data_IF_961744457235
#
_entry.id   IF_961744457235
#
_cell.length_a   1.000
_cell.length_b   1.000
_cell.length_c   1.000
_cell.angle_alpha   90.00
_cell.angle_beta   90.00
_cell.angle_gamma   90.00
#
_symmetry.space_group_name_H-M   'P 1'
#
loop_
_entity.id
_entity.type
_entity.pdbx_description
1 polymer ?
#
# COMPACT_ATOMS: atom_id res chain seq x y z
N UNK A 1 32.84 20.48 -25.29
CA UNK A 1 32.12 19.06 -25.28
C UNK A 1 31.93 18.07 -24.68
N UNK A 2 30.98 18.39 -23.90
CA UNK A 2 30.16 17.41 -22.52
C UNK A 2 29.79 16.19 -22.67
N UNK A 3 29.96 15.51 -21.80
CA UNK A 3 29.78 13.93 -21.89
C UNK A 3 27.97 13.90 -22.58
N UNK A 4 27.19 14.94 -22.25
CA UNK A 4 26.00 15.11 -22.26
C UNK A 4 25.72 15.45 -23.91
N UNK A 5 26.80 16.57 -24.35
CA UNK A 5 26.63 17.05 -25.95
C UNK A 5 26.71 15.58 -26.73
N UNK A 6 27.89 14.79 -26.75
CA UNK A 6 27.96 13.42 -27.46
C UNK A 6 26.81 12.29 -27.08
N UNK A 7 26.06 12.10 -26.78
CA UNK A 7 25.09 11.12 -26.16
C UNK A 7 23.80 12.04 -26.46
N UNK A 8 23.82 13.76 -26.86
CA UNK A 8 22.52 14.26 -27.36
C UNK A 8 22.65 14.19 -29.02
N UNK A 9 23.85 14.11 -30.14
CA UNK A 9 24.55 13.83 -31.42
C UNK A 9 24.63 12.61 -31.44
N UNK A 10 24.76 11.85 -30.32
CA UNK A 10 24.20 10.66 -30.86
C UNK A 10 23.08 9.35 -31.14
N UNK A 11 21.79 10.42 -30.37
CA UNK A 11 20.49 10.42 -30.53
C UNK A 11 19.67 11.53 -31.57
N UNK A 12 20.39 12.30 -31.84
CA UNK A 12 20.18 13.13 -33.15
C UNK A 12 20.12 12.28 -34.42
N UNK A 13 21.89 12.59 -34.56
CA UNK A 13 21.84 11.23 -35.75
C UNK A 13 21.00 10.05 -35.52
N UNK A 14 20.54 8.96 -34.98
CA UNK A 14 19.67 7.87 -34.75
C UNK A 14 18.24 8.38 -35.33
N UNK A 15 18.03 9.88 -35.14
CA UNK A 15 16.78 10.42 -35.80
C UNK A 15 16.87 10.78 -37.54
N UNK A 16 18.14 11.36 -37.74
CA UNK A 16 18.06 12.02 -39.04
C UNK A 16 18.33 10.70 -39.97
N UNK A 17 18.58 9.80 -39.82
CA UNK A 17 18.98 8.29 -40.21
C UNK A 17 17.28 8.05 -40.62
N UNK A 18 16.40 7.87 -40.01
CA UNK A 18 15.38 7.58 -40.15
C UNK A 18 14.56 8.36 -41.92
N UNK A 19 14.83 7.99 -42.90
CA UNK A 19 14.64 8.33 -43.71
C UNK A 19 12.84 8.22 -44.06
N UNK A 20 12.10 8.21 -44.15
CA UNK A 20 10.58 8.28 -44.81
C UNK A 20 10.65 7.23 -46.17
N UNK A 21 10.11 6.06 -45.59
CA UNK A 21 9.53 5.09 -47.07
C UNK A 21 8.12 5.20 -46.74
N UNK A 22 7.93 5.66 -48.71
CA UNK A 22 6.49 5.70 -48.49
C UNK A 22 5.28 4.74 -48.18
N UNK A 23 4.13 4.94 -47.58
CA UNK A 23 3.40 4.38 -47.25
C UNK A 23 2.32 3.17 -48.43
N UNK A 24 2.28 2.24 -47.93
CA UNK A 24 0.35 1.39 -48.76
C UNK A 24 -0.05 1.69 -47.46
N UNK A 25 -1.26 1.45 -48.51
CA UNK A 25 -2.43 1.68 -47.53
C UNK A 25 -3.14 0.68 -46.72
N UNK A 26 -3.69 0.74 -45.71
CA UNK A 26 -4.29 -0.48 -44.96
C UNK A 26 -4.08 -1.35 -43.80
N UNK A 27 -4.06 -1.55 -42.60
CA UNK A 27 -4.93 -2.41 -41.69
C UNK A 27 -4.69 -1.72 -40.68
N UNK A 28 -5.45 -1.97 -39.53
CA UNK A 28 -4.95 -2.05 -38.28
C UNK A 28 -4.13 -3.11 -37.67
N UNK A 29 -2.85 -2.51 -36.86
CA UNK A 29 -2.67 -2.95 -35.20
C UNK A 29 -2.35 -1.81 -34.70
N UNK A 30 -3.28 -1.55 -33.60
CA UNK A 30 -2.58 -0.46 -32.30
C UNK A 30 -2.36 -1.38 -31.24
N UNK A 31 -2.00 -2.55 -31.03
CA UNK A 31 -1.41 -3.75 -30.48
C UNK A 31 -0.08 -3.73 -30.29
N UNK A 32 0.66 -3.62 -31.39
CA UNK A 32 2.35 -3.95 -31.37
C UNK A 32 3.23 -3.01 -31.46
N UNK A 33 2.65 -1.54 -30.63
CA UNK A 33 3.76 -0.34 -30.60
C UNK A 33 3.55 -0.55 -29.05
N UNK A 34 2.65 -1.01 -28.32
CA UNK A 34 2.93 -1.05 -26.59
C UNK A 34 3.71 -1.71 -26.26
N UNK A 35 4.20 -3.16 -26.86
CA UNK A 35 5.19 -4.22 -26.35
C UNK A 35 6.59 -3.96 -26.68
N UNK A 36 7.07 -3.13 -27.57
CA UNK A 36 8.08 -2.53 -28.40
C UNK A 36 9.27 -1.77 -27.28
N UNK A 37 7.81 -0.78 -27.08
CA UNK A 37 8.21 0.06 -25.79
C UNK A 37 8.77 -0.44 -24.33
N UNK A 38 8.17 -1.56 -24.27
CA UNK A 38 8.14 -2.30 -23.18
C UNK A 38 9.42 -3.11 -22.80
N UNK A 39 9.69 -3.67 -24.23
CA UNK A 39 11.29 -4.34 -24.08
C UNK A 39 12.91 -3.28 -23.92
N UNK A 40 12.39 -2.11 -24.91
CA UNK A 40 13.63 -1.58 -24.77
C UNK A 40 13.70 -0.71 -23.26
N UNK A 41 13.07 -0.57 -22.18
CA UNK A 41 13.20 -0.18 -21.16
C UNK A 41 13.61 -0.86 -20.01
N UNK A 42 13.18 -2.44 -20.43
CA UNK A 42 13.90 -3.68 -19.85
C UNK A 42 15.39 -3.74 -19.66
N UNK A 43 16.02 -3.30 -20.75
CA UNK A 43 17.77 -3.68 -21.43
C UNK A 43 18.12 -2.26 -20.59
N UNK A 44 18.05 -0.68 -20.97
CA UNK A 44 18.75 0.17 -19.72
C UNK A 44 18.44 -0.07 -18.77
N UNK A 45 17.73 -0.18 -17.63
CA UNK A 45 17.77 -0.09 -16.45
C UNK A 45 18.88 -1.01 -15.41
N UNK A 46 19.60 -2.00 -16.24
CA UNK A 46 20.56 -2.81 -16.05
C UNK A 46 22.27 -1.87 -16.16
N UNK A 47 22.26 -0.81 -16.81
CA UNK A 47 23.78 -0.07 -16.73
C UNK A 47 23.71 0.85 -15.48
N UNK A 48 24.60 1.75 -15.53
CA UNK A 48 24.77 2.92 -14.61
C UNK A 48 24.66 4.05 -15.51
N UNK A 49 24.00 4.29 -16.28
CA UNK A 49 23.66 4.79 -17.35
C UNK A 49 21.72 5.24 -17.81
N UNK A 50 21.36 4.37 -16.80
CA UNK A 50 20.03 4.15 -16.78
C UNK A 50 19.01 5.07 -15.71
N UNK A 51 19.50 6.00 -15.49
CA UNK A 51 19.20 6.92 -14.80
C UNK A 51 18.36 8.10 -15.41
N UNK A 52 19.21 7.99 -16.34
CA UNK A 52 19.25 9.36 -17.75
C UNK A 52 17.98 8.76 -18.57
N UNK A 53 18.02 7.51 -18.88
CA UNK A 53 16.86 6.88 -20.45
C UNK A 53 15.65 6.67 -19.13
N UNK A 54 15.59 6.42 -17.79
CA UNK A 54 14.43 6.49 -16.99
C UNK A 54 13.45 8.07 -17.23
N UNK A 55 14.12 8.63 -17.76
CA UNK A 55 13.68 10.55 -17.24
C UNK A 55 12.96 10.05 -18.57
N UNK A 56 13.63 9.76 -19.53
CA UNK A 56 13.00 10.24 -21.46
C UNK A 56 11.94 9.15 -21.43
N UNK A 57 11.90 7.88 -20.73
CA UNK A 57 10.64 7.21 -20.77
C UNK A 57 9.33 7.42 -20.15
N UNK A 58 9.88 8.28 -19.41
CA UNK A 58 8.52 8.72 -18.13
C UNK A 58 7.74 9.73 -19.52
N UNK A 59 8.50 10.54 -20.30
CA UNK A 59 7.61 11.59 -21.16
C UNK A 59 7.54 10.87 -21.59
N UNK A 60 7.75 9.94 -22.68
CA UNK A 60 7.56 8.74 -23.66
C UNK A 60 5.59 8.45 -23.20
N UNK A 61 5.29 7.74 -21.84
CA UNK A 61 4.59 7.11 -21.44
C UNK A 61 3.72 8.03 -21.13
N UNK A 62 3.01 9.46 -21.42
CA UNK A 62 2.55 10.44 -20.39
C UNK A 62 2.10 10.35 -19.29
N UNK A 63 3.56 9.95 -18.66
CA UNK A 63 3.06 10.16 -17.04
C UNK A 63 3.58 12.16 -17.02
N UNK A 64 2.81 13.13 -16.15
CA UNK A 64 2.73 13.94 -16.35
C UNK A 64 4.33 14.00 -15.33
N UNK A 65 4.63 15.58 -15.25
CA UNK A 65 6.15 15.55 -15.07
C UNK A 65 6.53 15.32 -12.99
N UNK A 66 7.34 14.58 -13.06
CA UNK A 66 7.38 14.31 -11.22
C UNK A 66 7.52 15.54 -10.81
N UNK A 67 6.90 16.21 -9.99
CA UNK A 67 6.89 17.50 -9.10
C UNK A 67 8.01 17.34 -7.92
N UNK A 68 8.57 18.18 -8.42
CA UNK A 68 9.69 17.98 -7.12
C UNK A 68 9.23 18.20 -5.47
N UNK A 69 8.08 18.62 -5.05
CA UNK A 69 7.54 18.72 -4.09
C UNK A 69 5.85 18.49 -3.71
N UNK A 70 6.22 17.56 -2.79
CA UNK A 70 4.49 17.26 -2.38
C UNK A 70 3.74 18.29 -2.01
N UNK A 71 2.85 19.09 -2.96
CA UNK A 71 1.82 19.99 -3.16
C UNK A 71 0.29 19.90 -2.68
N UNK A 72 0.32 18.38 -2.82
CA UNK A 72 -1.55 18.45 -2.61
C UNK A 72 -1.14 16.50 -3.07
N UNK A 73 -2.29 16.19 -2.43
CA UNK A 73 -3.34 14.82 -2.80
C UNK A 73 -3.86 14.85 -3.73
N UNK A 74 -4.13 13.77 -4.89
CA UNK A 74 -5.02 13.77 -6.08
C UNK A 74 -6.54 14.08 -5.64
N UNK A 75 -6.49 13.18 -4.45
CA UNK A 75 -7.81 13.36 -3.59
C UNK A 75 -7.82 14.16 -2.44
N UNK A 76 -9.44 13.84 -1.61
CA UNK A 76 -9.63 14.60 -0.49
C UNK A 76 -8.94 13.36 0.74
N UNK A 77 -8.51 13.98 1.58
CA UNK A 77 -8.34 13.19 2.64
C UNK A 77 -7.22 13.15 3.06
N UNK A 78 -6.46 12.66 4.31
CA UNK A 78 -5.37 12.72 4.88
C UNK A 78 -4.81 11.16 5.13
N UNK A 79 -3.13 11.22 4.79
CA UNK A 79 -2.11 10.19 5.01
C UNK A 79 -1.69 9.97 6.07
N UNK A 80 -1.72 9.08 6.63
CA UNK A 80 -0.46 8.73 7.21
C UNK A 80 0.96 7.70 6.59
N UNK A 81 2.29 8.39 7.24
CA UNK A 81 2.97 7.91 6.45
C UNK A 81 4.55 7.73 7.68
N UNK A 82 4.45 6.23 7.78
CA UNK A 82 5.68 5.99 8.83
C UNK A 82 6.65 5.51 7.70
N UNK A 83 7.96 6.14 8.93
CA UNK A 83 8.90 5.65 8.29
C UNK A 83 9.80 4.63 8.85
N UNK A 84 9.89 3.39 7.55
CA UNK A 84 10.75 1.93 8.18
C UNK A 84 12.08 2.17 9.31
N UNK A 85 12.44 3.32 8.87
CA UNK A 85 13.85 3.17 9.79
C UNK A 85 14.08 4.07 10.86
N UNK A 86 12.57 4.53 11.43
CA UNK A 86 12.57 4.84 12.91
C UNK A 86 12.51 6.46 12.95
N UNK A 87 12.66 6.99 11.19
CA UNK A 87 12.32 8.29 11.24
C UNK A 87 11.44 9.01 11.89
N UNK A 88 10.00 8.15 12.15
CA UNK A 88 8.93 8.50 12.53
C UNK A 88 7.65 8.37 11.80
N UNK A 89 6.61 9.20 12.09
CA UNK A 89 5.05 9.14 11.65
C UNK A 89 4.97 10.52 11.39
N UNK A 90 4.31 10.31 9.67
CA UNK A 90 3.84 12.06 9.52
C UNK A 90 2.52 11.91 8.77
N UNK A 91 1.70 13.31 9.34
CA UNK A 91 0.31 13.24 8.92
C UNK A 91 0.83 14.41 7.22
N UNK A 92 0.18 13.69 6.22
CA UNK A 92 0.27 14.59 4.97
C UNK A 92 -1.42 14.78 4.99
N UNK A 93 -1.82 16.21 4.33
CA UNK A 93 -3.13 16.85 4.06
C UNK A 93 -2.90 16.35 2.57
N UNK A 94 -4.55 17.24 2.20
CA UNK A 94 -5.10 17.06 1.04
C UNK A 94 -4.15 18.35 0.00
N UNK A 95 -4.29 19.36 0.75
CA UNK A 95 -3.50 20.37 0.32
C UNK A 95 -1.94 20.64 0.69
N UNK A 96 -1.50 19.18 0.47
CA UNK A 96 -0.29 19.60 0.85
C UNK A 96 0.83 19.64 1.84
N UNK A 97 -0.06 19.98 3.38
CA UNK A 97 0.56 20.56 4.42
C UNK A 97 0.96 19.13 5.04
N UNK A 98 2.03 18.84 5.84
CA UNK A 98 2.70 18.04 6.13
C UNK A 98 3.34 18.06 7.67
N UNK A 99 3.08 17.29 8.54
CA UNK A 99 3.43 17.59 10.02
C UNK A 99 3.96 16.18 10.26
N UNK A 100 5.12 16.22 11.11
CA UNK A 100 5.48 15.07 12.29
C UNK A 100 4.81 15.33 13.13
N UNK A 101 4.37 13.67 13.57
CA UNK A 101 3.50 13.63 14.78
C UNK A 101 4.58 12.91 15.70
N UNK A 102 5.25 12.20 15.82
CA UNK A 102 6.25 11.55 16.72
C UNK A 102 7.18 10.82 16.05
N UNK A 103 7.98 9.97 16.86
CA UNK A 103 8.98 8.82 16.50
C UNK A 103 8.27 7.21 16.80
N UNK A 104 6.73 7.46 15.65
CA UNK A 104 6.66 6.20 15.80
C UNK A 104 6.05 5.39 15.02
N UNK A 105 6.31 3.81 15.34
CA UNK A 105 6.75 2.92 14.31
C UNK A 105 5.50 2.22 13.56
N UNK A 106 4.52 2.35 14.00
CA UNK A 106 3.30 1.91 13.43
C UNK A 106 2.29 2.79 13.48
N UNK A 107 1.40 2.85 12.69
CA UNK A 107 0.05 3.71 13.23
C UNK A 107 -1.03 3.69 11.98
N UNK A 108 -2.31 4.26 12.70
CA UNK A 108 -3.39 3.70 12.11
C UNK A 108 -4.86 4.97 12.71
N UNK A 109 -5.23 5.28 11.56
CA UNK A 109 -6.61 6.29 12.13
C UNK A 109 -7.60 5.71 12.95
N UNK A 110 -8.41 6.35 13.82
CA UNK A 110 -9.75 6.30 13.86
C UNK A 110 -10.47 6.10 12.77
N UNK A 111 -12.02 5.66 12.80
CA UNK A 111 -12.65 5.97 11.80
C UNK A 111 -13.22 7.14 11.39
N UNK A 112 -12.91 8.14 12.70
CA UNK A 112 -13.61 9.91 12.07
C UNK A 112 -12.17 10.60 12.02
N UNK A 113 -11.28 9.84 11.73
CA UNK A 113 -9.65 10.84 11.33
C UNK A 113 -9.55 11.81 12.48
N UNK A 114 -9.81 11.87 13.41
CA UNK A 114 -10.14 12.21 14.86
C UNK A 114 -8.50 12.20 15.73
N UNK A 115 -8.60 11.21 15.87
CA UNK A 115 -7.47 10.41 16.44
C UNK A 115 -6.38 9.43 15.93
N UNK A 116 -4.97 9.25 15.91
CA UNK A 116 -4.36 8.15 15.77
C UNK A 116 -4.26 7.30 16.73
N UNK A 117 -3.89 6.02 16.60
CA UNK A 117 -2.84 4.92 17.13
C UNK A 117 -1.71 4.80 16.91
N UNK A 118 -0.87 4.84 17.62
CA UNK A 118 0.50 4.94 17.21
C UNK A 118 1.48 3.77 18.08
N UNK A 119 2.37 2.66 17.62
CA UNK A 119 3.48 2.23 18.75
C UNK A 119 4.91 2.81 18.64
N UNK A 120 5.08 3.16 20.08
CA UNK A 120 6.30 3.82 20.28
C UNK A 120 7.26 2.74 21.05
N UNK A 121 8.09 2.15 21.18
CA UNK A 121 8.76 1.13 21.67
C UNK A 121 7.97 0.10 22.48
N UNK A 122 8.05 0.17 23.95
CA UNK A 122 6.76 -0.36 24.65
C UNK A 122 5.79 -0.17 25.03
N UNK A 123 4.82 1.25 24.03
CA UNK A 123 3.90 1.56 24.73
C UNK A 123 2.90 1.77 23.54
N UNK A 124 1.49 1.15 23.34
CA UNK A 124 0.70 2.31 22.31
C UNK A 124 0.49 3.62 23.21
N UNK A 125 -0.09 4.69 22.22
CA UNK A 125 0.31 6.00 22.55
C UNK A 125 -1.31 6.18 21.41
N UNK A 126 -2.22 6.77 21.86
CA UNK A 126 -3.39 7.62 20.99
C UNK A 126 -3.08 9.22 21.22
N UNK A 127 -3.19 9.56 20.03
CA UNK A 127 -3.38 11.06 19.82
C UNK A 127 -4.26 11.61 19.00
N UNK A 128 -4.16 13.39 19.09
CA UNK A 128 -4.80 13.70 17.58
C UNK A 128 -3.89 14.42 16.54
N UNK A 129 -4.47 14.59 15.56
CA UNK A 129 -3.64 14.92 14.41
C UNK A 129 -2.65 16.08 14.46
N UNK A 130 -3.35 16.61 15.67
CA UNK A 130 -2.29 18.01 15.73
C UNK A 130 -1.19 17.34 16.99
N UNK A 131 -1.41 16.22 17.24
CA UNK A 131 -0.22 16.05 18.05
C UNK A 131 -0.13 15.81 19.67
N UNK A 132 -1.47 16.04 19.74
CA UNK A 132 -1.81 16.20 21.35
C UNK A 132 -2.40 14.59 21.71
N UNK A 133 -1.34 14.16 22.80
CA UNK A 133 -1.51 12.85 23.38
C UNK A 133 -2.34 12.89 23.99
N UNK A 134 -3.67 11.87 23.94
CA UNK A 134 -4.85 11.75 24.86
C UNK A 134 -4.47 10.57 26.03
N UNK A 135 -3.51 9.25 25.51
CA UNK A 135 -3.30 8.32 26.28
C UNK A 135 -2.30 7.52 25.69
N UNK A 136 -1.90 7.02 26.94
CA UNK A 136 -0.63 6.03 26.83
C UNK A 136 -1.27 4.54 27.29
N UNK A 137 -0.63 3.62 26.81
CA UNK A 137 -0.60 2.35 27.53
C UNK A 137 0.69 1.12 27.32
N UNK A 138 1.40 0.96 28.47
CA UNK A 138 2.80 0.28 28.15
C UNK A 138 2.25 -1.38 27.81
N UNK A 139 2.90 -1.31 26.95
CA UNK A 139 2.92 -3.17 26.58
C UNK A 139 4.03 -3.62 26.11
N UNK A 140 4.97 -4.41 26.30
CA UNK A 140 5.40 -5.00 25.74
C UNK A 140 5.63 -5.35 24.63
N UNK A 141 6.28 -5.24 23.18
CA UNK A 141 6.63 -4.75 22.10
C UNK A 141 5.41 -5.27 21.40
N UNK A 142 4.18 -3.70 21.38
CA UNK A 142 3.38 -3.90 20.79
C UNK A 142 3.43 -3.07 19.36
N UNK A 143 2.69 -4.16 18.35
CA UNK A 143 2.72 -3.88 17.35
C UNK A 143 1.20 -3.81 16.33
N UNK A 144 1.33 -3.27 15.11
CA UNK A 144 -0.11 -3.00 14.03
C UNK A 144 -1.17 -2.95 15.14
N UNK A 145 -1.22 -1.63 15.80
CA UNK A 145 -2.73 -1.44 16.18
C UNK A 145 -3.08 -1.37 15.27
N UNK A 146 -4.39 -1.63 14.79
CA UNK A 146 -6.05 -1.44 14.22
C UNK A 146 -7.01 -0.94 14.93
N UNK A 147 -7.81 -0.08 14.17
CA UNK A 147 -8.74 1.16 15.01
C UNK A 147 -10.11 0.11 14.31
N UNK A 148 -11.16 -0.50 15.13
CA UNK A 148 -12.47 -0.80 14.72
C UNK A 148 -12.97 0.28 13.88
N UNK A 149 -13.61 0.12 12.47
CA UNK A 149 -14.42 1.08 11.78
C UNK A 149 -15.93 1.30 12.11
N UNK A 150 -15.99 1.42 13.58
CA UNK A 150 -17.38 1.78 14.52
C UNK A 150 -17.21 3.30 14.88
N UNK A 151 -18.15 3.80 14.57
CA UNK A 151 -18.57 5.48 15.24
C UNK A 151 -18.40 5.55 16.44
N UNK A 152 -18.39 4.88 17.42
CA UNK A 152 -19.04 5.06 18.75
C UNK A 152 -18.15 3.51 19.40
N UNK A 153 -18.23 3.61 21.10
CA UNK A 153 -17.37 2.47 21.67
C UNK A 153 -16.76 1.33 20.69
N UNK A 154 -15.59 2.45 20.16
CA UNK A 154 -14.57 1.71 19.40
C UNK A 154 -13.73 0.81 19.86
N UNK A 155 -12.87 -0.36 19.34
CA UNK A 155 -12.20 -0.84 19.93
C UNK A 155 -10.70 -0.32 18.85
N UNK A 156 -9.47 -0.71 19.78
CA UNK A 156 -8.32 -1.10 18.77
C UNK A 156 -7.85 -2.47 19.21
N UNK A 157 -7.84 -3.07 17.96
CA UNK A 157 -7.07 -4.42 18.60
C UNK A 157 -5.48 -4.66 18.12
N UNK A 158 -4.62 -5.13 19.11
CA UNK A 158 -2.97 -4.97 18.60
C UNK A 158 -2.40 -6.35 18.82
N UNK A 159 -1.35 -6.29 18.63
CA UNK A 159 -0.39 -7.98 19.02
C UNK A 159 0.70 -7.14 19.39
N UNK A 160 0.93 -7.67 21.04
CA UNK A 160 1.90 -7.45 21.94
C UNK A 160 2.92 -9.03 22.12
N UNK A 161 4.03 -9.00 22.48
CA UNK A 161 4.79 -9.98 23.24
C UNK A 161 3.94 -11.30 24.12
N UNK A 162 2.82 -11.00 24.80
CA UNK A 162 1.55 -11.50 25.17
C UNK A 162 0.67 -12.15 23.90
N UNK A 163 0.43 -12.07 22.96
CA UNK A 163 -0.51 -12.22 21.98
C UNK A 163 -1.45 -11.26 21.37
N UNK A 164 -2.32 -11.57 21.12
CA UNK A 164 -3.48 -10.32 20.54
C UNK A 164 -4.07 -10.02 21.68
N UNK A 165 -4.54 -8.35 21.47
CA UNK A 165 -4.34 -7.77 23.20
C UNK A 165 -6.22 -7.28 22.25
N UNK A 166 -6.88 -6.52 23.10
CA UNK A 166 -7.83 -5.62 23.26
C UNK A 166 -8.29 -4.43 23.78
N UNK A 167 -8.12 -2.89 23.24
CA UNK A 167 -8.58 -2.04 24.09
C UNK A 167 -9.68 -1.14 23.84
N UNK A 168 -10.43 -0.84 24.52
CA UNK A 168 -11.31 0.53 24.12
C UNK A 168 -10.93 1.72 23.46
N UNK A 169 -10.71 1.95 22.64
CA UNK A 169 -10.61 3.47 22.11
C UNK A 169 -10.38 4.83 22.92
N UNK A 170 -10.58 4.83 24.33
CA UNK A 170 -10.12 5.53 25.52
C UNK A 170 -9.17 5.33 26.59
N UNK A 171 -8.77 3.95 25.47
CA UNK A 171 -7.13 3.48 26.36
C UNK A 171 -7.81 2.33 27.73
N UNK A 172 -9.13 2.48 28.08
CA UNK A 172 -9.39 1.42 29.21
C UNK A 172 -9.80 -0.39 29.09
N UNK A 173 -9.92 -0.83 29.79
CA UNK A 173 -10.31 -2.55 29.76
C UNK A 173 -9.76 -2.63 28.46
N UNK A 174 -8.44 -2.98 28.53
CA UNK A 174 -6.92 -3.41 27.80
C UNK A 174 -7.18 -5.16 28.30
N UNK A 175 -7.21 -6.42 27.81
CA UNK A 175 -7.42 -7.46 27.45
C UNK A 175 -6.98 -8.59 26.83
N UNK A 176 -6.03 -9.59 27.48
CA UNK A 176 -5.91 -10.48 26.44
C UNK A 176 -7.02 -11.40 25.57
N UNK A 177 -6.90 -11.35 24.04
CA UNK A 177 -7.86 -12.17 23.17
C UNK A 177 -7.26 -13.67 23.33
N UNK A 178 -6.35 -13.24 22.65
CA UNK A 178 -5.68 -14.97 22.23
C UNK A 178 -4.15 -14.53 22.64
N UNK A 179 -3.55 -15.87 23.13
CA UNK A 179 -2.17 -15.57 23.85
C UNK A 179 -1.33 -16.53 22.54
N UNK A 180 -2.10 -17.24 21.64
CA UNK A 180 -1.55 -18.12 20.50
C UNK A 180 -1.02 -17.09 19.12
N UNK A 181 -2.00 -16.49 19.17
CA UNK A 181 -2.00 -15.43 18.29
C UNK A 181 -0.68 -14.94 17.42
N UNK A 182 -1.01 -15.76 15.61
CA UNK A 182 0.88 -14.66 15.32
C UNK A 182 1.22 -13.58 15.15
N UNK A 183 2.10 -13.67 14.82
CA UNK A 183 2.60 -11.88 14.13
C UNK A 183 2.04 -11.52 12.86
N UNK A 184 1.10 -10.92 12.92
CA UNK A 184 0.21 -10.83 11.70
C UNK A 184 -0.68 -9.65 11.81
N UNK A 185 -1.11 -8.56 11.40
CA UNK A 185 -1.64 -7.51 11.57
C UNK A 185 -3.10 -7.83 11.71
N UNK A 186 -4.03 -7.52 12.92
CA UNK A 186 -5.37 -8.00 12.83
C UNK A 186 -6.46 -7.36 12.26
N UNK A 187 -7.74 -7.60 11.65
CA UNK A 187 -8.35 -6.70 10.87
C UNK A 187 -9.88 -7.22 11.33
N UNK A 188 -9.97 -6.00 11.71
CA UNK A 188 -11.72 -6.02 12.03
C UNK A 188 -12.62 -5.78 10.85
N UNK A 189 -13.77 -6.50 11.37
CA UNK A 189 -14.81 -6.62 10.46
C UNK A 189 -15.47 -5.52 10.07
N UNK A 190 -16.18 -5.31 9.03
CA UNK A 190 -16.41 -3.33 8.64
C UNK A 190 -17.98 -3.86 8.80
N UNK A 191 -18.99 -4.69 9.53
CA UNK A 191 -19.70 -5.33 9.37
C UNK A 191 -20.54 -5.84 10.48
N UNK A 192 -19.34 -6.15 11.43
CA UNK A 192 -19.98 -7.00 12.42
C UNK A 192 -19.15 -6.11 13.92
N UNK A 193 -20.06 -5.46 14.91
CA UNK A 193 -19.09 -4.96 15.61
C UNK A 193 -18.43 -5.74 16.31
N UNK A 194 -17.50 -4.91 17.05
CA UNK A 194 -16.68 -5.21 18.08
C UNK A 194 -16.35 -7.12 17.51
N UNK A 195 -16.11 -7.61 15.98
CA UNK A 195 -15.39 -8.34 15.75
C UNK A 195 -14.14 -8.36 14.84
N UNK A 196 -12.67 -8.84 15.41
CA UNK A 196 -11.66 -9.03 14.83
C UNK A 196 -11.74 -10.38 14.23
N UNK A 197 -10.84 -10.41 12.75
CA UNK A 197 -10.43 -11.23 12.48
C UNK A 197 -8.55 -11.22 12.30
N UNK A 198 -7.89 -12.72 13.01
CA UNK A 198 -6.71 -13.20 13.05
C UNK A 198 -6.19 -14.18 12.46
N UNK A 199 -4.70 -14.31 12.59
CA UNK A 199 -4.09 -15.77 12.34
C UNK A 199 -3.45 -15.99 14.00
N UNK A 200 -3.83 -17.22 14.00
CA UNK A 200 -3.82 -17.97 15.20
C UNK A 200 -3.63 -19.68 15.25
N UNK A 201 -2.91 -20.20 15.25
CA UNK A 201 -2.75 -21.65 14.86
C UNK A 201 -2.59 -22.63 13.83
N UNK A 202 -2.49 -22.03 12.88
CA UNK A 202 -2.26 -22.42 11.64
C UNK A 202 -3.83 -21.89 10.60
N UNK A 203 -4.36 -21.00 11.47
CA UNK A 203 -6.05 -20.72 11.12
C UNK A 203 -6.39 -19.56 11.18
N UNK A 204 -7.38 -18.83 10.12
CA UNK A 204 -7.39 -17.75 10.49
C UNK A 204 -8.70 -17.75 11.50
N UNK A 205 -9.14 -16.89 12.31
CA UNK A 205 -10.18 -16.93 13.76
C UNK A 205 -10.91 -15.76 13.56
N UNK A 206 -11.86 -15.67 13.37
CA UNK A 206 -13.12 -14.71 13.49
C UNK A 206 -13.41 -14.85 15.04
N UNK A 207 -13.68 -13.88 15.79
CA UNK A 207 -14.08 -13.29 16.95
C UNK A 207 -14.50 -12.42 17.30
N UNK A 208 -15.78 -11.97 18.29
CA UNK A 208 -15.84 -10.98 18.74
C UNK A 208 -14.90 -11.00 19.83
N UNK A 209 -14.72 -9.56 20.06
CA UNK A 209 -13.54 -9.39 21.02
C UNK A 209 -13.95 -9.51 22.61
N UNK A 210 -15.32 -9.18 22.75
CA UNK A 210 -15.62 -9.51 24.33
C UNK A 210 -16.25 -11.08 24.44
N UNK A 211 -16.26 -11.78 23.76
CA UNK A 211 -16.92 -12.79 23.07
C UNK A 211 -16.94 -14.60 22.90
N UNK A 212 -17.24 -15.09 22.27
CA UNK A 212 -17.54 -16.39 21.25
C UNK A 212 -16.95 -16.29 20.04
N UNK A 213 -15.98 -17.02 19.74
CA UNK A 213 -15.84 -17.47 18.66
C UNK A 213 -17.07 -17.51 17.24
N UNK A 214 -16.89 -17.16 16.12
CA UNK A 214 -17.47 -17.11 15.31
C UNK A 214 -17.42 -17.82 14.45
N UNK A 215 -15.61 -17.81 14.01
CA UNK A 215 -15.44 -19.22 13.32
C UNK A 215 -14.33 -19.05 12.84
N UNK A 216 -13.89 -20.58 12.64
CA UNK A 216 -12.33 -20.79 12.47
C UNK A 216 -12.02 -20.93 10.97
N UNK A 217 -11.34 -20.59 10.10
CA UNK A 217 -10.69 -21.19 8.61
C UNK A 217 -9.12 -21.84 8.77
N UNK A 218 -8.46 -22.85 8.98
CA UNK A 218 -8.25 -23.57 8.42
C UNK A 218 -6.88 -23.22 7.35
N UNK A 219 -5.99 -22.96 7.40
CA UNK A 219 -4.94 -22.63 6.23
C UNK A 219 -3.91 -22.93 5.90
N UNK A 220 -3.35 -22.96 4.70
CA UNK A 220 -1.87 -23.85 4.51
C UNK A 220 -0.65 -22.68 4.64
N UNK A 221 -1.27 -21.54 4.78
CA UNK A 221 0.21 -20.93 4.64
C UNK A 221 0.12 -19.79 5.71
N UNK A 222 1.29 -19.54 5.83
CA UNK A 222 1.46 -17.77 6.64
C UNK A 222 1.16 -16.82 6.02
N UNK A 223 0.16 -15.71 6.90
CA UNK A 223 0.12 -14.62 6.55
C UNK A 223 0.51 -13.74 6.80
N UNK A 224 0.82 -12.70 5.71
CA UNK A 224 1.60 -11.26 5.73
C UNK A 224 0.76 -10.11 6.59
N UNK A 225 -0.64 -10.47 5.83
CA UNK A 225 -1.53 -9.21 5.77
C UNK A 225 -3.04 -10.12 5.92
N UNK A 226 -3.69 -8.96 6.58
CA UNK A 226 -5.60 -9.39 6.50
C UNK A 226 -6.16 -8.05 6.45
N UNK A 227 -7.04 -8.51 5.28
CA UNK A 227 -8.36 -7.24 4.65
C UNK A 227 -9.31 -7.54 4.09
N UNK A 228 -10.25 -6.81 4.92
CA UNK A 228 -11.95 -7.03 4.40
C UNK A 228 -11.89 -6.19 3.29
N UNK A 229 -13.00 -6.48 2.70
CA UNK A 229 -13.50 -5.79 1.63
C UNK A 229 -14.71 -5.41 2.47
N UNK A 230 -15.39 -3.72 1.92
CA UNK A 230 -15.90 -2.66 2.95
C UNK A 230 -17.05 -2.87 2.94
N UNK A 231 -17.69 -4.48 2.43
CA UNK A 231 -18.95 -4.71 3.05
C UNK A 231 -18.86 -5.86 3.67
N UNK A 232 -18.03 -6.37 4.08
CA UNK A 232 -17.39 -7.40 5.29
C UNK A 232 -17.80 -9.10 4.54
N UNK A 233 -18.25 -8.98 2.79
CA UNK A 233 -18.12 -10.29 2.22
C UNK A 233 -17.45 -11.34 2.10
N UNK A 234 -16.04 -10.60 2.08
CA UNK A 234 -15.16 -11.50 1.97
C UNK A 234 -13.49 -10.80 2.50
N UNK A 235 -12.57 -11.76 3.47
CA UNK A 235 -11.57 -11.43 3.46
C UNK A 235 -10.28 -12.29 3.15
N UNK A 236 -9.40 -10.83 2.32
CA UNK A 236 -8.22 -11.31 1.44
C UNK A 236 -6.91 -11.66 2.86
N UNK A 237 -6.69 -13.09 2.84
CA UNK A 237 -5.40 -13.17 3.46
C UNK A 237 -4.14 -14.08 2.67
N UNK A 238 -3.29 -12.65 2.97
CA UNK A 238 -2.14 -11.99 2.25
C UNK A 238 -1.14 -13.26 2.27
N UNK A 239 -0.19 -13.55 1.64
CA UNK A 239 0.92 -14.08 1.81
C UNK A 239 1.63 -14.38 0.38
N UNK A 240 3.29 -14.27 0.62
CA UNK A 240 4.22 -14.06 -0.29
C UNK A 240 3.80 -15.16 -1.93
N UNK A 241 2.88 -16.05 -1.50
CA UNK A 241 2.43 -16.98 -2.26
C UNK A 241 1.50 -17.20 -3.25
N UNK A 242 -0.15 -16.37 -2.43
CA UNK A 242 -0.77 -16.40 -2.55
C UNK A 242 -1.75 -15.80 -1.66
N UNK A 243 -3.11 -15.00 -2.57
CA UNK A 243 -4.02 -14.63 -1.45
C UNK A 243 -5.37 -15.46 -2.07
N UNK A 244 -5.34 -15.91 -0.25
CA UNK A 244 -7.42 -17.04 0.16
C UNK A 244 -8.09 -16.06 0.51
N UNK A 245 -8.65 -15.83 -0.47
CA UNK A 245 -10.38 -15.46 -0.29
C UNK A 245 -11.15 -16.02 0.69
N UNK A 246 -11.46 -15.67 1.77
CA UNK A 246 -12.75 -16.52 2.35
C UNK A 246 -13.78 -15.44 2.64
N UNK A 247 -14.86 -16.04 2.33
CA UNK A 247 -16.20 -15.91 2.83
C UNK A 247 -16.65 -15.05 4.12
N UNK A 248 -17.60 -14.44 4.49
CA UNK A 248 -18.05 -13.52 5.83
C UNK A 248 -18.64 -15.55 6.53
N UNK A 249 -18.85 -16.30 6.34
CA UNK A 249 -19.23 -17.54 7.11
C UNK A 249 -17.75 -18.57 6.92
N UNK A 250 -16.56 -18.11 6.56
CA UNK A 250 -15.33 -19.06 6.67
C UNK A 250 -15.02 -20.06 5.90
N UNK A 251 -15.15 -19.72 4.69
CA UNK A 251 -14.97 -20.69 3.90
C UNK A 251 -14.19 -20.09 2.77
N UNK A 252 -13.34 -20.95 2.52
CA UNK A 252 -12.45 -20.53 1.17
C UNK A 252 -13.16 -20.43 0.01
N UNK A 253 -13.82 -18.98 -0.28
CA UNK A 253 -14.49 -18.61 -1.47
C UNK A 253 -13.19 -18.90 -2.84
N UNK A 254 -11.82 -18.29 -3.07
CA UNK A 254 -11.51 -18.43 -4.07
C UNK A 254 -9.71 -18.09 -3.48
N UNK A 255 -8.76 -18.50 -4.00
CA UNK A 255 -7.37 -18.80 -4.03
C UNK A 255 -7.00 -18.01 -5.23
N UNK A 256 -6.01 -16.89 -5.09
CA UNK A 256 -5.22 -16.18 -6.04
C UNK A 256 -3.96 -16.47 -6.17
N UNK A 257 -3.19 -17.11 -6.99
CA UNK A 257 -1.56 -17.09 -7.72
C UNK A 257 -1.11 -17.00 -8.39
N UNK A 258 0.02 -16.21 -8.77
CA UNK A 258 0.46 -15.88 -9.76
C UNK A 258 1.91 -16.42 -10.19
N UNK A 259 2.19 -17.38 -11.48
CA UNK A 259 3.38 -17.95 -11.39
C UNK A 259 4.55 -17.15 -11.39
N UNK A 260 5.33 -17.67 -11.16
CA UNK A 260 6.46 -16.83 -10.93
C UNK A 260 6.34 -15.78 -10.27
N UNK A 261 5.84 -15.08 -9.67
CA UNK A 261 5.59 -13.88 -9.22
C UNK A 261 5.76 -14.57 -7.51
N UNK A 262 5.91 -13.51 -6.75
CA UNK A 262 5.63 -12.62 -5.46
C UNK A 262 4.36 -12.25 -5.02
N UNK A 263 3.96 -12.16 -4.30
CA UNK A 263 2.64 -11.70 -3.63
C UNK A 263 2.76 -10.52 -2.91
N UNK A 264 2.81 -8.85 -2.49
CA UNK A 264 3.33 -8.37 -1.60
C UNK A 264 2.32 -7.90 -1.09
N UNK A 265 1.39 -7.25 -1.77
CA UNK A 265 0.34 -6.32 -0.71
C UNK A 265 -0.48 -6.75 -1.50
N UNK A 266 -2.11 -6.57 -0.75
CA UNK A 266 -3.45 -6.63 -1.35
C UNK A 266 -4.41 -5.56 -0.64
N UNK A 267 -5.06 -4.98 -1.56
CA UNK A 267 -5.68 -3.69 -1.12
C UNK A 267 -7.16 -3.98 -2.08
N UNK A 268 -8.44 -3.96 -0.96
CA UNK A 268 -9.47 -3.95 -1.54
C UNK A 268 -9.98 -2.36 -2.18
N UNK A 269 -10.60 -2.43 -3.06
CA UNK A 269 -10.97 -1.12 -3.72
C UNK A 269 -12.35 -0.53 -3.06
N UNK A 270 -12.78 0.70 -2.34
CA UNK A 270 -13.43 0.52 -1.23
C UNK A 270 -14.88 0.42 -2.38
N UNK A 271 -15.85 0.02 -1.79
CA UNK A 271 -17.49 -0.27 -2.55
C UNK A 271 -16.98 -1.39 -3.29
N UNK A 272 -16.49 -1.98 -4.03
CA UNK A 272 -16.54 -2.67 -5.10
C UNK A 272 -15.61 -4.71 -4.23
N UNK A 273 -15.09 -5.31 -5.28
CA UNK A 273 -14.83 -6.38 -4.50
C UNK A 273 -13.54 -6.49 -5.61
N UNK A 274 -13.48 -5.78 -6.29
CA UNK A 274 -11.65 -5.43 -6.77
C UNK A 274 -10.76 -5.31 -5.74
N UNK A 275 -9.78 -6.00 -6.42
CA UNK A 275 -8.35 -5.93 -5.24
C UNK A 275 -6.84 -5.54 -6.01
N UNK A 276 -6.34 -4.79 -5.34
CA UNK A 276 -5.76 -4.25 -6.16
C UNK A 276 -4.00 -5.21 -5.52
N UNK A 277 -3.80 -5.78 -5.91
CA UNK A 277 -2.33 -6.77 -6.15
C UNK A 277 -1.24 -6.14 -6.16
N UNK A 278 -0.14 -6.19 -5.37
CA UNK A 278 0.83 -5.91 -5.80
C UNK A 278 2.07 -7.11 -5.89
N UNK A 279 2.49 -7.43 -7.31
CA UNK A 279 3.23 -8.59 -7.29
C UNK A 279 4.79 -8.47 -7.88
N UNK A 280 5.48 -8.96 -7.70
CA UNK A 280 6.69 -8.66 -7.75
C UNK A 280 7.49 -10.06 -8.58
N UNK A 281 8.08 -9.74 -9.86
CA UNK A 281 8.43 -10.85 -10.75
C UNK A 281 9.63 -10.61 -11.36
N UNK A 282 11.04 -11.26 -11.42
CA UNK A 282 12.01 -11.25 -12.21
C UNK A 282 12.92 -9.64 -12.18
N UNK A 283 12.70 -9.11 -11.06
CA UNK A 283 13.27 -7.69 -10.75
C UNK A 283 12.67 -6.40 -11.50
N UNK A 284 11.08 -7.09 -11.09
CA UNK A 284 10.24 -6.23 -11.53
C UNK A 284 8.93 -6.06 -11.02
N UNK A 285 8.30 -4.90 -9.94
CA UNK A 285 7.02 -5.09 -9.67
C UNK A 285 5.74 -4.45 -10.58
N UNK A 286 4.97 -5.19 -10.86
CA UNK A 286 3.21 -4.82 -11.27
C UNK A 286 2.67 -4.58 -9.98
N UNK A 287 1.08 -3.36 -10.45
CA UNK A 287 0.10 -3.77 -9.60
C UNK A 287 -1.03 -4.07 -10.90
N UNK A 288 -1.46 -5.13 -10.16
CA UNK A 288 -2.96 -5.93 -11.04
C UNK A 288 -3.94 -5.88 -10.00
N UNK A 289 -5.19 -5.21 -10.79
CA UNK A 289 -6.52 -5.21 -10.27
C UNK A 289 -7.48 -6.88 -10.36
N UNK A 290 -7.96 -7.45 -9.89
CA UNK A 290 -7.94 -8.75 -9.75
C UNK A 290 -9.42 -8.49 -9.28
N UNK A 291 -10.87 -8.98 -9.99
CA UNK A 291 -12.19 -8.87 -9.27
C UNK A 291 -12.30 -10.28 -9.40
N UNK A 292 -12.86 -9.95 -7.34
CA UNK A 292 -13.09 -11.46 -6.84
C UNK A 292 -14.14 -12.60 -7.27
N UNK A 293 -15.25 -11.57 -6.87
CA UNK A 293 -16.89 -12.31 -8.00
C UNK A 293 -16.21 -12.85 -9.51
N UNK A 294 -15.44 -12.24 -10.30
CA UNK A 294 -15.50 -13.30 -11.48
C UNK A 294 -14.17 -13.80 -11.68
N UNK A 295 -13.78 -14.82 -11.64
CA UNK A 295 -12.42 -15.74 -12.23
C UNK A 295 -11.82 -15.42 -13.88
N UNK A 296 -10.21 -15.16 -13.33
CA UNK A 296 -9.80 -14.97 -15.06
C UNK A 296 -9.37 -13.75 -15.26
N UNK A 297 -9.99 -13.00 -14.68
CA UNK A 297 -9.70 -11.17 -15.21
C UNK A 297 -8.99 -10.60 -14.27
N UNK A 298 -7.50 -10.58 -14.43
CA UNK A 298 -6.41 -9.98 -14.01
C UNK A 298 -6.00 -8.77 -14.85
N UNK A 299 -5.72 -7.64 -14.24
CA UNK A 299 -5.86 -6.85 -15.17
C UNK A 299 -4.95 -5.96 -14.83
N UNK A 300 -3.51 -5.59 -15.61
CA UNK A 300 -2.47 -5.31 -15.18
C UNK A 300 -2.62 -3.24 -15.39
N UNK A 301 -2.60 -3.06 -13.97
CA UNK A 301 -2.87 -1.20 -14.04
C UNK A 301 -1.60 -0.47 -14.22
N UNK A 302 -0.52 -0.53 -13.64
CA UNK A 302 0.79 -0.44 -13.88
C UNK A 302 2.02 -1.09 -13.43
N UNK A 303 3.31 -0.56 -13.94
CA UNK A 303 4.56 -2.07 -14.05
C UNK A 303 5.68 -0.97 -13.95
N UNK A 304 6.93 -1.75 -13.04
CA UNK A 304 7.84 -0.78 -13.44
C UNK A 304 8.88 -1.16 -12.68
N UNK A 305 10.09 -1.00 -12.75
CA UNK A 305 11.62 -1.91 -12.62
C UNK A 305 11.52 -1.39 -11.31
N UNK A 306 12.19 -2.71 -9.98
CA UNK A 306 12.35 -2.91 -8.97
C UNK A 306 11.43 -3.09 -8.14
N UNK A 307 11.46 -2.66 -6.79
CA UNK A 307 10.66 -3.11 -6.11
C UNK A 307 9.22 -2.14 -5.97
N UNK A 308 7.77 -2.23 -5.54
CA UNK A 308 6.90 -1.37 -5.25
C UNK A 308 7.08 -1.99 -4.01
N UNK A 309 6.14 -0.67 -2.78
CA UNK A 309 5.93 -1.00 -1.44
C UNK A 309 4.60 -0.97 -1.12
N UNK A 310 4.12 -0.28 -0.47
CA UNK A 310 2.46 -1.11 0.15
C UNK A 310 1.69 0.06 -1.35
N UNK A 311 0.49 -0.63 -1.50
CA UNK A 311 -0.72 0.17 -2.15
C UNK A 311 -1.81 0.25 -1.73
N UNK A 312 -2.53 1.80 -1.78
CA UNK A 312 -3.82 2.26 -0.71
C UNK A 312 -4.29 3.11 -1.78
N UNK A 313 -5.99 2.76 -1.33
CA UNK A 313 -6.63 3.48 -1.91
C UNK A 313 -7.39 4.63 -1.22
N UNK A 314 -7.36 5.64 -1.77
CA UNK A 314 -7.78 6.85 -1.44
C UNK A 314 -9.63 6.30 -1.24
N UNK A 315 -9.93 7.41 0.06
CA UNK A 315 -11.46 6.97 0.86
C UNK A 315 -12.67 6.63 -0.63
N UNK A 316 -12.22 7.61 -1.60
CA UNK A 316 -13.35 7.28 -2.48
C UNK A 316 -13.41 6.17 -3.44
N UNK A 317 -12.21 5.39 -3.21
CA UNK A 317 -11.35 4.42 -4.16
C UNK A 317 -11.37 4.51 -5.63
N UNK A 318 -10.94 5.84 -5.72
CA UNK A 318 -10.84 6.73 -7.15
C UNK A 318 -9.56 6.81 -7.72
N UNK A 319 -8.57 6.68 -6.32
CA UNK A 319 -6.51 6.89 -6.93
C UNK A 319 -6.54 5.83 -5.97
N UNK A 320 -5.03 4.85 -6.47
CA UNK A 320 -4.78 4.28 -5.86
C UNK A 320 -3.12 4.59 -5.97
N UNK A 321 -2.61 4.68 -4.00
CA UNK A 321 -1.42 5.57 -4.40
C UNK A 321 -0.52 3.85 -4.10
N UNK A 322 0.77 4.12 -4.97
CA UNK A 322 1.47 3.48 -5.24
C UNK A 322 3.13 3.57 -4.50
N UNK A 323 3.46 3.15 -3.40
CA UNK A 323 4.88 3.70 -2.80
C UNK A 323 5.50 2.94 -3.83
N UNK A 324 7.41 3.29 -4.59
CA UNK A 324 7.94 3.12 -5.47
C UNK A 324 9.41 3.34 -4.95
N UNK A 325 9.71 2.44 -3.49
CA UNK A 325 11.05 3.46 -2.90
C UNK A 325 12.23 2.83 -3.86
N UNK A 326 12.17 1.87 -4.91
CA UNK A 326 13.22 2.25 -5.72
C UNK A 326 13.83 3.36 -6.63
N UNK A 327 12.50 3.80 -7.37
CA UNK A 327 12.48 5.02 -7.55
C UNK A 327 12.30 6.23 -7.01
N UNK A 328 12.54 6.36 -5.75
CA UNK A 328 12.20 7.77 -4.81
C UNK A 328 10.99 8.27 -4.71
N UNK A 329 9.32 7.46 -5.07
CA UNK A 329 8.66 8.05 -5.81
C UNK A 329 6.90 7.78 -5.51
N UNK A 330 6.12 8.26 -4.79
CA UNK A 330 4.83 7.80 -5.10
C UNK A 330 4.39 8.62 -6.33
N UNK A 331 3.51 6.89 -6.61
CA UNK A 331 2.62 6.46 -8.21
C UNK A 331 1.04 7.09 -7.64
N UNK A 332 0.45 8.03 -8.12
CA UNK A 332 -1.07 7.91 -8.17
C UNK A 332 -1.57 7.43 -9.35
N UNK A 333 -2.64 6.57 -9.02
CA UNK A 333 -3.18 5.95 -10.50
C UNK A 333 -4.75 5.92 -10.35
N UNK A 334 -5.22 6.82 -11.19
CA UNK A 334 -6.90 7.17 -11.50
C UNK A 334 -7.49 6.31 -13.06
N UNK A 335 -7.42 5.20 -13.26
CA UNK A 335 -7.83 4.38 -14.48
C UNK A 335 -6.33 4.50 -15.23
N UNK A 336 -6.57 5.54 -16.42
CA UNK A 336 -5.21 5.67 -17.63
C UNK A 336 -4.37 6.66 -16.75
N UNK A 337 -5.17 7.69 -15.79
CA UNK A 337 -4.41 8.89 -15.62
C UNK A 337 -3.27 7.96 -14.41
N UNK A 338 -1.81 8.89 -14.58
CA UNK A 338 -0.91 8.69 -13.32
C UNK A 338 0.05 9.77 -12.90
N UNK A 339 0.25 9.94 -11.89
CA UNK A 339 0.54 11.11 -11.41
C UNK A 339 2.00 10.65 -10.71
N UNK A 340 3.32 10.66 -10.60
CA UNK A 340 4.25 10.59 -10.19
C UNK A 340 4.37 11.95 -8.81
N UNK A 341 5.09 11.38 -7.77
CA UNK A 341 5.74 12.35 -7.00
C UNK A 341 6.96 12.06 -6.73
N UNK A 342 8.12 12.68 -6.97
CA UNK A 342 9.71 12.35 -7.21
C UNK A 342 10.20 12.94 -5.33
N UNK A 343 10.96 12.40 -5.19
CA UNK A 343 12.04 12.72 -4.09
C UNK A 343 11.32 12.52 -2.86
N UNK A 344 10.43 11.58 -2.90
CA UNK A 344 9.69 11.28 -1.68
C UNK A 344 10.33 11.21 -0.62
N UNK A 345 11.67 10.35 -0.16
CA UNK A 345 12.56 10.57 1.05
C UNK A 345 13.17 11.59 1.26
N UNK A 346 13.57 12.99 0.32
CA UNK A 346 14.04 14.05 0.65
C UNK A 346 13.29 15.16 1.36
N UNK A 347 11.01 14.49 1.32
CA UNK A 347 10.35 15.35 1.95
C UNK A 347 10.27 15.21 3.24
N UNK A 348 10.62 13.99 3.59
CA UNK A 348 10.40 13.37 5.28
C UNK A 348 11.72 12.96 6.01
N UNK A 349 13.26 13.44 5.23
CA UNK A 349 14.03 13.65 5.76
C UNK A 349 14.64 14.00 7.14
N UNK A 350 15.14 13.25 7.45
CA UNK A 350 15.57 14.19 8.93
C UNK A 350 16.90 15.32 8.83
N UNK A 351 16.62 15.94 9.55
CA UNK A 351 17.82 17.27 9.69
C UNK A 351 19.34 17.01 9.17
N UNK A 352 19.31 15.44 9.46
CA UNK A 352 20.57 14.80 9.02
C UNK A 352 21.07 13.96 7.79
N UNK A 353 20.01 14.15 7.20
CA UNK A 353 20.13 14.09 5.02
C UNK A 353 19.92 12.85 5.04
N UNK A 354 19.82 11.65 6.06
CA UNK A 354 19.21 10.48 5.53
C UNK A 354 18.30 10.08 5.42
N UNK A 355 17.40 10.60 4.37
CA UNK A 355 16.08 10.05 3.89
C UNK A 355 15.82 8.94 4.45
N UNK A 356 14.63 8.91 4.87
CA UNK A 356 13.98 7.54 5.12
C UNK A 356 13.54 6.44 4.27
N UNK A 357 13.51 5.05 4.54
CA UNK A 357 12.88 4.35 4.01
C UNK A 357 11.47 4.33 4.51
N UNK A 358 10.60 5.21 3.52
CA UNK A 358 9.57 5.36 3.29
C UNK A 358 7.97 3.84 3.24
N UNK A 359 7.96 3.41 4.27
CA UNK A 359 6.49 2.63 4.55
C UNK A 359 5.75 3.66 4.33
N UNK A 360 4.61 3.14 3.73
CA UNK A 360 3.71 3.20 4.00
C UNK A 360 2.42 2.33 4.34
N UNK A 361 2.47 2.65 6.27
CA UNK A 361 1.61 2.15 7.05
C UNK A 361 0.75 3.56 7.37
N UNK A 362 -0.34 2.60 7.86
CA UNK A 362 -1.63 3.96 7.90
C UNK A 362 -2.35 4.41 6.69
N UNK A 363 -3.40 4.08 7.01
CA UNK A 363 -4.45 4.15 5.41
C UNK A 363 -4.53 5.65 5.37
N UNK A 364 -4.83 5.77 3.95
CA UNK A 364 -5.76 6.77 3.71
C UNK A 364 -7.16 7.30 3.86
N UNK A 365 -7.01 8.31 4.86
CA UNK A 365 -8.17 8.22 5.38
C UNK A 365 -9.19 9.86 5.28
N UNK A 366 -10.14 9.16 5.29
CA UNK A 366 -11.16 10.56 5.72
C UNK A 366 -11.26 11.51 4.26
N UNK A 367 -12.52 11.96 4.44
CA UNK A 367 -12.61 12.50 2.81
C UNK A 367 -13.02 14.41 3.58
N UNK A 368 -12.89 14.70 4.51
CA UNK A 368 -13.56 15.53 5.84
C UNK A 368 -12.09 15.81 6.45
#
# INVERSE_FOLDING_TARGET
MTPEDRAWEVVKRAYEERSPTPRPRRTRPALAATALAVAAVAVAALSPSGKAVFKSVRQAVGIEHAQPALFSLPAPGRLLVVSGDGGGTWLVKADGFMRKLGPYTDAEWSPHGLYVIATERDELVAFDPDGGVRWKLARHDPAWPRWEGTMTDTRIAYVAASGLRVVAGDGTGDHLLDAYAGDVPPAWDPTRLHTVAYYSGGAIVLRHADGPLVWRAAIKVIPSDLEWSTDGRYLAVVSPKQIVVIDRRGHVHRTISMLGAELRQAAFKPGTHDVAVVVRAAGRSEVRIVDIDRPGHARLLFAGPGTFGDAEWSPSGDWLLVNWPDANQWVFIKGKQVRAVANIRQQFARSDGLGPTLELSGRWCCSK
#
